data_IF_620808851643
#
_entry.id   IF_620808851643
#
_cell.length_a   1.000
_cell.length_b   1.000
_cell.length_c   1.000
_cell.angle_alpha   90.00
_cell.angle_beta   90.00
_cell.angle_gamma   90.00
#
_symmetry.space_group_name_H-M   'P 1'
#
loop_
_entity.id
_entity.type
_entity.pdbx_description
1 polymer ?
#
# COMPACT_ATOMS: atom_id res chain seq x y z
N UNK A 1 -7.87 -2.34 -14.78
CA UNK A 1 -8.71 -2.81 -14.52
C UNK A 1 -9.35 -2.15 -15.58
N UNK A 2 -10.45 -2.38 -15.89
CA UNK A 2 -11.58 -1.79 -16.78
C UNK A 2 -11.79 -0.03 -16.27
N UNK A 3 -12.01 0.72 -17.51
CA UNK A 3 -12.14 2.53 -17.25
C UNK A 3 -13.92 2.15 -17.34
N UNK A 4 -14.40 3.23 -16.95
CA UNK A 4 -15.88 3.58 -16.95
C UNK A 4 -15.95 4.95 -15.97
N UNK A 5 -17.21 5.57 -16.46
CA UNK A 5 -17.86 6.77 -16.21
C UNK A 5 -18.50 6.83 -15.58
N UNK A 6 -18.73 7.62 -14.18
CA UNK A 6 -19.89 7.37 -13.53
C UNK A 6 -21.24 8.52 -13.90
N UNK A 7 -22.50 7.76 -14.34
CA UNK A 7 -23.47 8.36 -15.16
C UNK A 7 -24.09 9.03 -13.50
N UNK A 8 -23.96 8.99 -12.01
CA UNK A 8 -24.82 9.50 -11.32
C UNK A 8 -24.45 8.41 -10.17
N UNK A 9 -24.38 9.18 -8.86
CA UNK A 9 -24.29 8.67 -7.67
C UNK A 9 -25.29 8.46 -6.33
N UNK A 10 -25.43 8.01 -5.60
CA UNK A 10 -26.62 7.85 -4.87
C UNK A 10 -26.16 7.18 -3.50
N UNK A 11 -26.78 8.26 -1.96
CA UNK A 11 -26.57 7.26 -0.75
C UNK A 11 -28.15 6.96 -0.06
N UNK A 12 -28.57 5.93 0.58
CA UNK A 12 -29.37 6.05 1.23
C UNK A 12 -30.59 6.37 0.43
N UNK A 13 -30.67 6.10 -0.96
CA UNK A 13 -31.59 6.06 -1.72
C UNK A 13 -31.89 7.96 -2.52
N UNK A 14 -31.19 8.67 -2.05
CA UNK A 14 -30.76 10.19 -2.58
C UNK A 14 -29.92 9.99 -3.71
N UNK A 15 -30.24 10.94 -4.48
CA UNK A 15 -29.22 11.15 -5.82
C UNK A 15 -28.10 12.08 -4.91
N UNK A 16 -26.59 11.96 -5.58
CA UNK A 16 -25.28 13.06 -5.04
C UNK A 16 -25.03 13.31 -6.52
N UNK A 17 -24.29 14.66 -6.07
CA UNK A 17 -23.49 15.54 -7.24
C UNK A 17 -21.96 15.08 -6.96
N UNK A 18 -21.79 15.50 -5.68
CA UNK A 18 -20.59 14.82 -4.92
C UNK A 18 -20.71 14.40 -3.43
N UNK A 19 -19.60 13.74 -3.51
CA UNK A 19 -19.34 12.58 -1.92
C UNK A 19 -17.94 12.90 -1.05
N UNK A 20 -18.02 12.90 0.00
CA UNK A 20 -16.83 12.89 0.70
C UNK A 20 -16.71 11.83 1.34
N UNK A 21 -14.95 11.33 1.45
CA UNK A 21 -14.70 10.30 2.32
C UNK A 21 -15.87 9.52 3.43
N UNK A 22 -15.53 8.71 3.88
CA UNK A 22 -16.43 8.06 5.03
C UNK A 22 -17.89 7.97 4.81
N UNK A 23 -17.92 7.53 3.41
CA UNK A 23 -19.43 7.44 3.11
C UNK A 23 -19.98 6.14 2.03
N UNK A 24 -21.27 5.13 2.15
CA UNK A 24 -21.60 4.24 1.80
C UNK A 24 -22.21 4.67 -0.04
N UNK A 25 -21.34 4.51 -0.71
CA UNK A 25 -22.12 4.89 -1.85
C UNK A 25 -22.92 3.63 -3.07
N UNK A 26 -24.08 4.32 -3.89
CA UNK A 26 -23.78 3.46 -4.71
C UNK A 26 -23.82 4.23 -5.97
N UNK A 27 -22.69 3.97 -6.78
CA UNK A 27 -22.28 4.19 -8.55
C UNK A 27 -22.73 3.52 -9.35
N UNK A 28 -23.09 4.49 -10.77
CA UNK A 28 -23.61 4.05 -11.77
C UNK A 28 -22.97 3.98 -12.43
N UNK A 29 -21.86 2.76 -13.23
CA UNK A 29 -20.71 2.84 -13.84
C UNK A 29 -21.71 2.48 -15.35
N UNK A 30 -20.87 3.34 -16.25
CA UNK A 30 -21.20 2.87 -18.03
C UNK A 30 -20.20 1.93 -18.28
N UNK A 31 -21.04 1.03 -18.56
CA UNK A 31 -20.28 -0.37 -19.82
C UNK A 31 -19.56 -1.48 -18.65
N UNK A 32 -19.79 -1.12 -17.56
CA UNK A 32 -19.19 -2.80 -16.88
C UNK A 32 -20.76 -3.39 -16.66
N UNK A 33 -20.52 -4.52 -16.54
CA UNK A 33 -21.28 -5.37 -16.12
C UNK A 33 -20.70 -6.03 -14.82
N UNK A 34 -22.48 -5.95 -13.73
CA UNK A 34 -22.30 -6.59 -12.35
C UNK A 34 -21.81 -8.29 -12.55
N UNK A 35 -21.41 -8.47 -13.59
CA UNK A 35 -20.71 -10.12 -13.69
C UNK A 35 -19.82 -9.72 -13.34
N UNK A 36 -18.79 -8.86 -13.99
CA UNK A 36 -17.58 -8.60 -14.66
C UNK A 36 -16.65 -7.93 -12.76
N UNK A 37 -18.39 -7.42 -11.88
CA UNK A 37 -17.33 -7.06 -10.61
C UNK A 37 -17.07 -7.85 -9.16
N UNK A 38 -16.11 -8.22 -8.44
CA UNK A 38 -16.25 -8.95 -7.46
C UNK A 38 -15.98 -8.33 -6.57
N UNK A 39 -16.48 -8.36 -5.15
CA UNK A 39 -15.87 -7.82 -3.65
C UNK A 39 -14.22 -7.75 -3.54
N UNK A 40 -14.10 -6.72 -3.42
CA UNK A 40 -12.79 -6.18 -2.84
C UNK A 40 -12.47 -5.71 -4.16
N UNK A 41 -12.57 -5.50 -5.26
CA UNK A 41 -12.57 -4.22 -6.29
C UNK A 41 -12.82 -2.60 -5.85
N UNK A 42 -11.68 -2.28 -6.80
CA UNK A 42 -11.02 -0.48 -5.66
C UNK A 42 -11.50 0.16 -7.19
N UNK A 43 -12.49 1.28 -6.84
CA UNK A 43 -13.14 2.46 -8.04
C UNK A 43 -11.81 3.51 -7.41
N UNK A 44 -11.30 3.83 -8.69
CA UNK A 44 -10.23 5.02 -8.33
C UNK A 44 -9.89 5.65 -9.79
N UNK A 45 -9.08 6.84 -9.65
CA UNK A 45 -8.66 7.82 -11.08
C UNK A 45 -7.36 7.08 -11.69
N UNK A 46 -8.04 7.21 -13.27
CA UNK A 46 -7.12 6.25 -13.47
C UNK A 46 -5.80 6.43 -13.38
N UNK A 47 -4.67 5.01 -13.30
CA UNK A 47 -3.39 5.27 -13.02
C UNK A 47 -2.53 5.23 -12.01
N UNK A 48 -3.42 5.62 -10.47
CA UNK A 48 -3.41 6.14 -9.42
C UNK A 48 -3.37 4.88 -8.78
N UNK A 49 -3.66 3.86 -8.29
CA UNK A 49 -3.89 2.06 -7.64
C UNK A 49 -3.96 1.38 -8.88
N UNK A 50 -2.36 0.16 -8.74
CA UNK A 50 -2.27 -0.94 -9.35
C UNK A 50 -2.35 -1.74 -8.27
N UNK A 51 -2.58 -2.98 -8.72
CA UNK A 51 -3.02 -4.30 -7.86
C UNK A 51 -1.26 -4.72 -8.04
N UNK A 52 -1.32 -5.87 -6.66
CA UNK A 52 0.03 -6.28 -6.92
C UNK A 52 -0.19 -7.28 -6.24
N UNK A 53 1.08 -8.48 -6.05
CA UNK A 53 1.21 -9.67 -5.60
C UNK A 53 2.05 -9.18 -4.87
N UNK A 54 2.75 -8.23 -4.11
CA UNK A 54 3.45 -8.05 -3.16
C UNK A 54 3.54 -7.00 -2.08
N UNK A 55 3.79 -6.99 -1.02
CA UNK A 55 3.15 -6.07 0.05
C UNK A 55 4.57 -5.94 1.19
N UNK A 56 5.23 -4.79 1.34
CA UNK A 56 5.77 -4.68 2.73
C UNK A 56 5.14 -4.27 3.72
N UNK A 57 5.35 -4.93 4.81
CA UNK A 57 4.10 -4.17 6.02
C UNK A 57 5.58 -4.22 7.50
N UNK A 58 4.24 -3.23 8.29
CA UNK A 58 4.59 -3.21 9.03
C UNK A 58 3.83 -4.70 10.10
N UNK A 59 4.23 -5.73 10.62
CA UNK A 59 3.08 -6.57 11.48
C UNK A 59 3.22 -6.67 12.46
N UNK A 60 2.58 -6.36 13.37
CA UNK A 60 2.16 -6.74 14.79
C UNK A 60 1.14 -8.05 14.93
N UNK A 61 2.16 -9.02 15.49
CA UNK A 61 1.43 -10.25 16.13
C UNK A 61 -0.05 -10.32 17.09
N UNK A 62 -1.06 -10.78 17.34
CA UNK A 62 -1.66 -10.62 18.59
C UNK A 62 -1.17 -10.73 19.75
N UNK A 63 -1.48 -10.57 20.97
CA UNK A 63 -1.12 -10.87 21.96
C UNK A 63 -1.22 -12.39 22.54
N UNK A 64 -2.82 -13.27 21.91
CA UNK A 64 -3.02 -14.32 22.06
C UNK A 64 -2.67 -15.45 20.95
N UNK A 65 -1.11 -15.23 20.85
CA UNK A 65 -0.97 -16.42 19.79
C UNK A 65 -0.73 -17.46 20.49
N UNK A 66 -0.95 -18.91 19.10
CA UNK A 66 -0.69 -19.84 20.27
C UNK A 66 0.63 -20.68 19.73
N UNK A 67 0.81 -20.37 18.59
CA UNK A 67 2.02 -20.79 18.12
C UNK A 67 2.91 -19.34 17.41
N UNK A 68 4.44 -19.12 17.44
CA UNK A 68 4.74 -17.58 17.07
C UNK A 68 4.24 -17.99 15.67
N UNK A 69 4.43 -16.59 14.88
CA UNK A 69 4.20 -16.87 13.17
C UNK A 69 5.33 -16.71 12.85
N UNK A 70 5.82 -17.96 11.93
CA UNK A 70 7.17 -18.76 11.35
C UNK A 70 7.54 -18.15 9.51
N UNK A 71 8.27 -18.01 9.85
CA UNK A 71 8.76 -16.98 8.03
C UNK A 71 8.67 -18.26 7.88
N UNK A 72 7.75 -17.98 6.00
CA UNK A 72 7.23 -18.47 4.74
C UNK A 72 5.97 -19.34 5.41
N UNK A 73 4.88 -18.70 6.73
CA UNK A 73 4.03 -18.93 6.78
C UNK A 73 2.39 -18.94 5.66
N UNK A 74 1.87 -19.59 5.71
CA UNK A 74 0.77 -19.31 4.48
C UNK A 74 -0.31 -18.70 5.15
N UNK A 75 -1.27 -18.22 4.62
CA UNK A 75 -2.21 -16.76 5.94
C UNK A 75 -3.08 -16.37 4.44
N UNK A 76 -4.45 -16.16 5.21
CA UNK A 76 -5.09 -15.25 4.16
C UNK A 76 -4.98 -13.79 4.76
N UNK A 77 -4.58 -13.08 3.54
CA UNK A 77 -4.74 -11.69 3.77
C UNK A 77 -6.15 -10.68 3.78
N UNK A 78 -6.29 -10.25 4.67
CA UNK A 78 -7.56 -9.43 4.37
C UNK A 78 -7.03 -7.67 4.53
N UNK A 79 -7.71 -6.86 3.30
CA UNK A 79 -7.59 -5.56 2.89
C UNK A 79 -8.64 -4.94 2.83
N UNK A 80 -9.00 -4.10 3.30
CA UNK A 80 -10.43 -3.16 2.63
C UNK A 80 -11.86 -5.00 2.89
N UNK A 81 -12.34 -5.05 1.25
CA UNK A 81 -13.34 -5.91 1.52
C UNK A 81 -12.76 -6.83 1.02
N UNK A 82 -11.41 -7.17 0.58
CA UNK A 82 -10.59 -8.19 0.16
C UNK A 82 -10.27 -9.11 0.48
N UNK A 83 -9.94 -10.57 0.49
CA UNK A 83 -9.47 -11.33 0.92
C UNK A 83 -8.34 -12.08 0.09
N UNK A 84 -7.00 -12.32 0.23
CA UNK A 84 -6.39 -13.10 -0.42
C UNK A 84 -5.59 -13.95 -0.19
N UNK A 85 -5.52 -15.54 -0.47
CA UNK A 85 -4.20 -16.21 0.38
C UNK A 85 -2.82 -15.77 -0.09
N UNK A 86 -1.76 -15.45 0.73
CA UNK A 86 -0.80 -15.83 0.33
C UNK A 86 0.66 -16.12 1.24
N UNK A 87 1.78 -15.27 1.53
CA UNK A 87 2.38 -15.99 2.74
C UNK A 87 3.31 -14.76 3.06
N UNK A 88 3.66 -14.55 4.58
CA UNK A 88 4.45 -13.72 5.10
C UNK A 88 6.05 -14.20 5.59
N UNK A 89 6.36 -13.31 5.00
CA UNK A 89 7.87 -13.41 4.68
C UNK A 89 8.54 -12.67 5.88
N UNK A 90 8.65 -12.88 6.80
CA UNK A 90 9.60 -11.81 7.95
C UNK A 90 11.42 -11.38 7.33
N UNK A 91 11.67 -10.17 7.83
CA UNK A 91 12.25 -9.76 6.71
C UNK A 91 13.80 -9.60 8.10
N UNK A 92 13.14 -9.33 9.23
CA UNK A 92 13.91 -8.98 10.42
C UNK A 92 14.05 -10.03 11.39
N UNK A 93 13.18 -10.83 11.24
CA UNK A 93 12.74 -12.13 12.29
C UNK A 93 12.99 -13.39 11.65
N UNK A 94 13.59 -14.54 12.70
CA UNK A 94 13.14 -15.74 11.95
C UNK A 94 11.42 -16.08 12.52
N UNK A 95 11.30 -15.95 13.77
CA UNK A 95 9.88 -16.07 14.22
C UNK A 95 9.22 -15.00 15.13
N UNK A 96 8.20 -15.03 15.04
CA UNK A 96 7.26 -13.43 15.41
C UNK A 96 6.41 -14.08 16.41
N UNK A 97 6.76 -13.50 17.63
CA UNK A 97 5.81 -13.92 18.75
C UNK A 97 4.91 -13.54 19.28
N UNK A 98 4.04 -13.97 20.04
CA UNK A 98 3.02 -13.11 20.61
C UNK A 98 2.87 -11.70 20.90
N UNK A 99 2.28 -10.88 20.20
CA UNK A 99 2.13 -9.20 20.51
C UNK A 99 3.62 -8.49 20.46
N UNK A 100 4.54 -9.22 19.81
CA UNK A 100 5.56 -8.62 18.79
C UNK A 100 5.11 -7.86 17.82
N UNK A 101 6.21 -7.36 16.87
CA UNK A 101 6.10 -6.33 15.68
C UNK A 101 7.18 -6.86 15.09
N UNK A 102 7.32 -6.98 13.86
CA UNK A 102 8.05 -7.43 12.72
C UNK A 102 8.13 -6.58 11.16
N UNK A 103 9.11 -6.98 10.95
CA UNK A 103 8.83 -6.11 8.88
C UNK A 103 8.67 -7.59 8.61
N UNK A 104 7.98 -7.23 7.53
CA UNK A 104 7.35 -8.49 6.73
C UNK A 104 7.12 -8.47 5.13
N UNK A 105 7.15 -8.98 4.63
CA UNK A 105 6.67 -8.76 3.28
C UNK A 105 5.78 -10.34 3.13
N UNK A 106 4.22 -9.68 2.98
CA UNK A 106 3.41 -10.78 2.48
C UNK A 106 3.61 -10.72 1.01
N UNK A 107 3.29 -12.26 0.41
CA UNK A 107 3.66 -11.97 -0.99
C UNK A 107 2.25 -12.84 -1.30
N UNK A 108 1.13 -12.32 -1.88
CA UNK A 108 -0.20 -12.95 -2.54
C UNK A 108 0.16 -13.62 -3.60
N UNK A 109 -1.20 -14.75 -3.53
CA UNK A 109 -1.07 -15.58 -5.04
C UNK A 109 -2.18 -14.63 -5.71
N UNK A 110 -3.17 -13.93 -5.56
CA UNK A 110 -3.45 -13.63 -6.77
C UNK A 110 -2.86 -11.33 -6.35
N UNK A 111 -3.41 -10.80 -7.54
CA UNK A 111 -2.94 -9.32 -7.44
C UNK A 111 -4.11 -8.69 -6.91
N UNK A 112 -3.81 -7.86 -5.26
CA UNK A 112 -4.77 -6.86 -4.52
C UNK A 112 -4.50 -6.14 -4.57
N UNK A 113 -5.65 -4.90 -4.91
CA UNK A 113 -5.71 -3.35 -4.92
C UNK A 113 -4.88 -3.31 -3.01
N UNK A 114 -4.30 -2.85 -2.82
CA UNK A 114 -4.01 -1.91 -1.61
C UNK A 114 -2.48 -0.63 -1.49
N UNK A 115 -2.79 0.23 -0.60
CA UNK A 115 -2.00 1.71 -1.04
C UNK A 115 -1.51 1.10 0.02
N UNK A 116 0.20 2.02 0.23
CA UNK A 116 0.68 2.48 1.76
C UNK A 116 -0.74 3.05 2.53
N UNK A 117 -0.21 3.13 3.81
CA UNK A 117 -1.38 3.41 4.62
C UNK A 117 -2.85 2.66 5.14
N UNK A 118 -2.89 1.61 4.42
CA UNK A 118 -4.00 0.74 4.31
C UNK A 118 -3.70 -0.18 5.33
N UNK A 119 -4.27 -0.44 6.58
CA UNK A 119 -4.43 -1.60 7.24
C UNK A 119 -4.71 -2.79 6.79
N UNK A 120 -4.07 -3.48 7.66
CA UNK A 120 -4.72 -5.28 7.27
C UNK A 120 -4.60 -6.20 8.07
N UNK A 121 -4.87 -7.52 8.19
CA UNK A 121 -5.21 -8.10 9.14
C UNK A 121 -4.42 -9.50 7.83
N UNK A 122 -3.84 -11.00 9.13
CA UNK A 122 -3.74 -11.94 8.82
C UNK A 122 -4.40 -12.98 9.68
N UNK A 123 -4.49 -13.87 9.23
CA UNK A 123 -5.46 -14.60 9.63
C UNK A 123 -4.70 -16.22 8.83
N UNK A 124 -4.88 -16.90 10.01
CA UNK A 124 -5.12 -18.74 9.77
C UNK A 124 -6.23 -19.17 9.50
N UNK A 125 -7.17 -20.08 9.02
CA UNK A 125 -8.65 -20.81 8.87
C UNK A 125 -9.38 -20.61 10.12
N UNK A 126 -8.18 -20.66 11.42
CA UNK A 126 -9.01 -20.57 12.71
C UNK A 126 -9.06 -19.70 13.18
N UNK A 127 -7.96 -18.53 13.36
CA UNK A 127 -7.10 -17.77 14.20
C UNK A 127 -7.13 -16.50 13.81
N UNK A 128 -7.23 -15.10 14.15
CA UNK A 128 -5.81 -14.09 13.96
C UNK A 128 -4.87 -14.25 14.04
N UNK A 129 -4.09 -14.68 13.27
CA UNK A 129 -2.67 -13.71 14.15
C UNK A 129 -2.28 -12.75 14.03
N UNK A 130 -2.79 -11.56 13.17
CA UNK A 130 -1.82 -10.22 13.22
C UNK A 130 -2.19 -9.37 12.34
N UNK A 131 -1.75 -8.04 12.36
CA UNK A 131 -2.43 -7.38 11.20
C UNK A 131 -1.14 -5.76 11.50
N UNK A 132 -1.25 -4.84 10.55
CA UNK A 132 -0.82 -3.58 10.75
C UNK A 132 -1.45 -2.77 9.81
N UNK A 133 0.13 -2.42 9.48
CA UNK A 133 -0.22 -1.10 8.14
C UNK A 133 0.84 -1.54 6.81
N UNK A 134 0.09 -1.77 5.74
CA UNK A 134 0.72 -1.21 4.53
C UNK A 134 1.84 -0.09 4.34
N UNK A 135 3.09 -0.30 3.99
CA UNK A 135 3.84 0.57 3.88
C UNK A 135 4.76 0.93 2.62
N UNK A 136 4.52 -0.35 2.08
CA UNK A 136 4.84 0.00 0.34
C UNK A 136 4.54 -1.47 -0.54
N UNK A 137 4.39 -0.81 -1.46
CA UNK A 137 2.90 -1.90 -2.17
C UNK A 137 3.83 -2.23 -3.68
N UNK A 138 4.92 -2.03 -3.87
CA UNK A 138 5.74 -1.94 -5.27
C UNK A 138 6.93 -2.45 -5.06
N UNK A 139 6.73 -3.68 -4.96
CA UNK A 139 7.98 -4.73 -4.10
C UNK A 139 8.30 -5.52 -4.75
N UNK A 140 9.48 -5.60 -4.84
CA UNK A 140 10.78 -7.12 -5.57
C UNK A 140 10.83 -7.73 -3.69
N UNK A 141 11.47 -9.02 -4.49
CA UNK A 141 11.53 -9.64 -3.20
C UNK A 141 12.94 -9.55 -2.74
N UNK A 142 12.72 -9.04 -1.25
CA UNK A 142 13.69 -8.60 -0.12
C UNK A 142 14.70 -10.57 -0.18
N UNK A 143 15.94 -9.38 0.38
CA UNK A 143 16.79 -10.47 1.14
C UNK A 143 16.62 -10.39 2.98
N UNK A 144 16.46 -11.22 3.59
CA UNK A 144 16.08 -11.29 4.82
C UNK A 144 17.42 -10.66 5.82
N UNK A 145 17.33 -9.62 7.07
CA UNK A 145 18.15 -9.34 7.51
C UNK A 145 19.10 -8.50 6.72
N UNK A 146 18.78 -7.60 5.49
CA UNK A 146 19.34 -6.94 4.56
C UNK A 146 19.38 -5.54 5.27
N UNK A 147 19.63 -5.01 6.08
CA UNK A 147 20.11 -3.53 6.76
C UNK A 147 19.76 -2.81 5.88
N UNK A 148 19.94 -1.92 4.88
CA UNK A 148 19.33 -0.98 3.96
C UNK A 148 18.23 -1.51 3.46
N UNK A 149 17.39 -2.37 3.77
CA UNK A 149 16.14 -2.60 3.38
C UNK A 149 15.48 -2.43 4.32
N UNK A 150 15.92 -2.49 5.83
CA UNK A 150 15.22 -2.44 6.61
C UNK A 150 14.82 -0.40 7.23
N UNK A 151 16.06 -0.33 6.77
CA UNK A 151 16.10 1.18 7.15
C UNK A 151 15.49 2.20 6.12
N UNK A 152 15.24 1.69 5.07
CA UNK A 152 14.33 2.31 3.65
C UNK A 152 13.36 1.81 4.09
N UNK A 153 12.54 0.94 4.61
CA UNK A 153 11.10 0.52 5.43
C UNK A 153 10.75 1.23 6.54
N UNK A 154 12.14 1.46 7.39
CA UNK A 154 12.03 2.67 8.78
C UNK A 154 11.51 3.83 8.27
N UNK A 155 12.21 4.38 7.28
CA UNK A 155 12.29 5.53 6.39
C UNK A 155 10.58 5.88 5.70
N UNK A 156 10.36 4.75 5.12
CA UNK A 156 8.71 5.06 4.56
C UNK A 156 7.59 5.06 5.60
N UNK A 157 7.63 3.98 6.69
CA UNK A 157 6.74 4.28 7.78
C UNK A 157 6.79 5.63 8.61
N UNK A 158 8.06 6.01 8.66
CA UNK A 158 8.55 7.03 9.98
C UNK A 158 8.90 7.98 9.14
N UNK A 159 9.57 7.90 7.91
CA UNK A 159 10.26 9.21 7.57
C UNK A 159 10.03 10.61 6.84
N UNK A 160 10.44 11.63 6.80
CA UNK A 160 10.14 12.93 6.33
C UNK A 160 9.37 12.80 5.15
N UNK A 161 9.15 13.62 4.90
CA UNK A 161 8.15 14.15 3.07
C UNK A 161 9.52 13.97 2.02
N UNK A 162 11.11 14.48 2.70
CA UNK A 162 11.82 14.53 2.10
C UNK A 162 12.39 13.15 1.76
N UNK A 163 12.28 12.16 2.70
CA UNK A 163 13.09 10.96 2.81
C UNK A 163 12.13 10.25 2.12
N UNK A 164 10.82 10.14 1.75
CA UNK A 164 9.81 9.71 1.22
C UNK A 164 9.85 10.11 -0.45
N UNK A 165 10.03 10.78 -0.79
CA UNK A 165 10.37 11.51 -1.68
C UNK A 165 11.89 11.32 -2.39
N UNK A 166 12.78 11.16 -1.74
CA UNK A 166 13.77 10.67 -2.23
C UNK A 166 13.60 9.13 -2.61
N UNK A 167 13.65 8.19 -1.68
CA UNK A 167 13.44 6.78 -2.07
C UNK A 167 12.57 6.54 -3.27
N UNK A 168 11.47 8.07 -3.13
CA UNK A 168 10.46 7.66 -4.86
C UNK A 168 11.24 7.89 -5.91
N UNK A 169 11.94 8.95 -6.15
CA UNK A 169 12.90 9.38 -6.92
C UNK A 169 14.45 8.20 -7.30
N UNK A 170 15.00 7.63 -6.15
CA UNK A 170 15.87 6.50 -6.54
C UNK A 170 15.51 5.13 -7.29
N UNK A 171 13.30 4.82 -6.95
CA UNK A 171 13.28 4.44 -8.34
C UNK A 171 12.86 4.69 -9.72
N UNK A 172 12.96 5.67 -9.61
CA UNK A 172 12.13 6.27 -11.22
C UNK A 172 13.03 7.36 -11.57
N UNK A 173 13.80 7.61 -11.15
CA UNK A 173 15.20 8.50 -11.92
C UNK A 173 15.62 8.03 -13.38
N UNK A 174 15.67 8.86 -14.40
CA UNK A 174 15.16 10.46 -13.91
C UNK A 174 13.58 10.56 -14.23
N UNK A 175 12.89 11.16 -13.25
CA UNK A 175 11.79 11.59 -13.67
C UNK A 175 10.88 13.05 -13.35
N UNK A 176 10.10 13.38 -13.74
CA UNK A 176 8.74 14.35 -13.43
C UNK A 176 8.40 14.74 -11.72
N UNK A 177 8.33 15.80 -11.55
CA UNK A 177 7.63 15.97 -9.92
C UNK A 177 6.07 15.50 -9.81
N UNK A 178 5.94 15.72 -11.25
CA UNK A 178 4.00 14.84 -11.29
C UNK A 178 4.08 13.17 -11.16
N UNK A 179 5.03 12.64 -11.32
CA UNK A 179 5.20 11.01 -11.17
C UNK A 179 5.43 11.41 -9.74
N UNK A 180 6.12 11.90 -9.42
CA UNK A 180 6.60 11.68 -7.97
C UNK A 180 5.77 11.69 -6.89
N UNK A 181 4.68 12.28 -7.38
CA UNK A 181 3.58 12.45 -6.17
C UNK A 181 2.50 11.54 -6.94
N UNK A 182 2.62 10.62 -7.46
CA UNK A 182 1.90 9.53 -7.48
C UNK A 182 2.42 8.47 -7.15
N UNK A 183 3.73 8.00 -6.72
CA UNK A 183 4.50 7.60 -5.98
C UNK A 183 4.59 7.50 -4.58
N UNK A 184 4.19 8.73 -3.84
CA UNK A 184 4.26 8.81 -2.63
C UNK A 184 2.49 9.31 -2.35
N UNK A 185 2.41 9.41 -0.41
CA UNK A 185 1.33 10.06 -0.34
C UNK A 185 0.70 11.05 0.22
N UNK A 186 2.16 11.85 -0.39
CA UNK A 186 2.55 13.26 -0.18
C UNK A 186 0.77 14.14 -1.05
N UNK A 187 0.81 15.26 -0.38
CA UNK A 187 -0.13 16.30 -0.70
C UNK A 187 0.67 16.97 -2.15
N UNK A 188 0.51 17.68 -3.22
CA UNK A 188 0.91 18.34 -3.92
C UNK A 188 2.03 19.51 -3.42
N UNK A 189 1.17 20.24 -2.70
CA UNK A 189 2.33 21.30 -1.66
C UNK A 189 3.37 20.59 -1.37
N UNK A 190 3.43 19.42 -0.50
CA UNK A 190 4.06 18.84 0.40
C UNK A 190 5.50 18.15 -0.37
N UNK A 191 4.72 17.43 -1.58
CA UNK A 191 5.74 17.34 -2.91
C UNK A 191 6.99 18.07 -3.62
N UNK A 192 6.39 19.64 -3.74
CA UNK A 192 6.59 20.41 -3.94
C UNK A 192 7.75 21.40 -3.00
N UNK A 193 7.09 21.22 -1.95
CA UNK A 193 8.24 21.67 -0.99
C UNK A 193 9.74 20.46 -0.12
N UNK A 194 8.98 19.79 -0.45
CA UNK A 194 10.22 18.48 -0.52
C UNK A 194 11.13 18.31 -1.38
N UNK A 195 10.48 18.70 -2.87
CA UNK A 195 11.52 18.54 -3.90
C UNK A 195 12.62 19.98 -4.08
N UNK A 196 12.09 21.14 -3.73
CA UNK A 196 12.91 22.36 -3.42
C UNK A 196 14.33 21.73 -2.07
N UNK A 197 13.52 21.29 -0.96
CA UNK A 197 14.65 20.82 -0.07
C UNK A 197 15.24 19.85 -0.12
N UNK A 198 15.52 19.10 -1.20
CA UNK A 198 16.39 17.87 -1.71
C UNK A 198 17.25 18.50 -2.89
N UNK A 199 16.97 19.69 -3.55
CA UNK A 199 17.59 20.05 -4.24
C UNK A 199 18.55 21.46 -3.90
N UNK A 200 18.14 22.39 -2.79
CA UNK A 200 18.53 22.63 -1.94
C UNK A 200 19.81 22.30 -0.92
N UNK A 201 19.30 20.95 -0.60
CA UNK A 201 20.61 20.17 0.19
C UNK A 201 21.54 19.37 -0.57
N UNK A 202 21.49 19.29 -2.17
CA UNK A 202 22.37 18.89 -3.36
C UNK A 202 21.78 17.41 -3.06
N UNK A 203 21.32 16.82 -3.02
CA UNK A 203 20.67 15.29 -2.55
C UNK A 203 19.51 15.28 -3.77
N UNK A 204 19.01 15.75 -5.18
CA UNK A 204 18.35 15.70 -5.92
C UNK A 204 18.95 17.08 -7.13
N UNK A 205 18.99 16.58 -8.59
CA UNK A 205 19.41 17.16 -9.13
C UNK A 205 18.42 17.72 -10.78
N UNK A 206 18.04 18.79 -10.88
CA UNK A 206 16.86 19.02 -12.07
C UNK A 206 17.72 18.88 -12.97
N UNK A 207 16.96 18.24 -13.87
CA UNK A 207 17.63 18.26 -15.49
C UNK A 207 16.74 19.27 -16.44
N UNK A 208 17.35 20.10 -17.17
CA UNK A 208 16.53 20.90 -18.29
C UNK A 208 16.13 21.80 -17.41
N UNK A 209 16.75 22.76 -16.57
CA UNK A 209 16.59 24.32 -16.53
C UNK A 209 17.06 24.91 -18.01
N UNK A 210 16.36 25.10 -18.94
CA UNK A 210 16.35 26.01 -19.40
C UNK A 210 15.40 26.69 -20.39
#
# INVERSE_FOLDING_TARGET
>A
GPKSRIRGMQTHQRKLEEAEPGRRLALNLTGISPRDLRRGMVVTTPGWLRPTTAIDVRLRAVKYLPRPIRHSLQVSFHSGSSEVSGRVLLLDHDELAAGQTAWAQIRLDEPLAAAPGDFFVIRSPNDTLGGGKVVDNHVRRHRRFHQPTLETLEKLDRGSPEDMLLIALSRLEPCEVSQLARHTELAADQVLAAAAGLVESGRALVLGAQ
#
